data_IF_658347474995
#
_entry.id   IF_658347474995
#
_cell.length_a   1.000
_cell.length_b   1.000
_cell.length_c   1.000
_cell.angle_alpha   90.00
_cell.angle_beta   90.00
_cell.angle_gamma   90.00
#
_symmetry.space_group_name_H-M   'P 1'
#
loop_
_entity.id
_entity.type
_entity.pdbx_description
1 polymer ?
#
# COMPACT_ATOMS: atom_id res chain seq x y z
N UNK A 1 5.54 11.57 -13.18
CA UNK A 1 5.36 9.62 -13.28
C UNK A 1 4.92 9.21 -11.53
N UNK A 2 4.71 9.62 -10.96
CA UNK A 2 4.00 9.18 -9.30
C UNK A 2 2.53 9.10 -9.72
N UNK A 3 1.39 9.85 -10.25
CA UNK A 3 0.05 9.28 -10.20
C UNK A 3 -0.54 7.89 -10.45
N UNK A 4 0.34 7.33 -11.21
CA UNK A 4 -0.29 5.64 -11.37
C UNK A 4 -0.16 4.86 -10.03
N UNK A 5 1.05 5.24 -9.56
CA UNK A 5 1.39 4.15 -8.24
C UNK A 5 0.01 4.58 -7.12
N UNK A 6 0.05 6.19 -7.10
CA UNK A 6 -0.88 6.34 -6.20
C UNK A 6 -2.00 5.63 -6.23
N UNK A 7 -2.80 5.71 -7.45
CA UNK A 7 -3.94 5.13 -7.68
C UNK A 7 -4.19 3.55 -7.54
N UNK A 8 -3.06 3.38 -7.48
CA UNK A 8 -2.95 1.65 -8.10
C UNK A 8 -3.26 1.08 -6.29
N UNK A 9 -2.15 1.92 -5.43
CA UNK A 9 -2.22 1.71 -3.87
C UNK A 9 -3.65 1.80 -3.43
N UNK A 10 -4.54 3.08 -3.86
CA UNK A 10 -5.98 3.46 -3.25
C UNK A 10 -6.52 2.39 -3.84
N UNK A 11 -6.66 1.96 -5.04
CA UNK A 11 -7.37 1.04 -5.68
C UNK A 11 -7.53 -0.56 -5.13
N UNK A 12 -6.09 -0.90 -4.65
CA UNK A 12 -6.40 -2.01 -3.74
C UNK A 12 -6.23 -2.24 -2.55
N UNK A 13 -6.08 -1.00 -1.67
CA UNK A 13 -6.20 -0.44 -0.45
C UNK A 13 -8.34 -0.37 -0.15
N UNK A 14 -8.88 0.35 -1.47
CA UNK A 14 -10.44 0.05 -1.31
C UNK A 14 -10.99 -1.63 -1.23
N UNK A 15 -10.16 -1.83 -2.57
CA UNK A 15 -10.70 -3.42 -2.75
C UNK A 15 -10.53 -4.49 -1.00
N UNK A 16 -9.28 -4.16 -0.90
CA UNK A 16 -8.95 -5.21 0.47
C UNK A 16 -10.18 -4.30 2.27
N UNK A 17 -10.47 -3.15 1.60
CA UNK A 17 -11.26 -2.57 2.72
C UNK A 17 -12.64 -3.24 2.80
N UNK A 18 -12.82 -3.11 1.27
CA UNK A 18 -14.08 -3.81 0.98
C UNK A 18 -14.72 -4.93 1.72
N UNK A 19 -13.44 -6.19 1.25
CA UNK A 19 -13.37 -7.31 1.35
C UNK A 19 -13.42 -7.49 3.25
N UNK A 20 -12.63 -6.65 3.79
CA UNK A 20 -12.30 -6.85 5.36
C UNK A 20 -13.45 -6.44 5.99
N UNK A 21 -14.05 -4.73 5.63
CA UNK A 21 -14.63 -4.29 6.72
C UNK A 21 -16.23 -4.02 6.04
N UNK A 22 -16.57 -4.02 4.82
CA UNK A 22 -17.56 -4.28 3.91
C UNK A 22 -17.48 -2.58 3.88
N UNK A 23 -17.85 -2.23 2.47
CA UNK A 23 -18.10 -0.82 2.63
C UNK A 23 -17.38 0.13 1.68
N UNK A 24 -17.44 1.78 1.22
CA UNK A 24 -16.00 2.37 0.80
C UNK A 24 -15.26 3.02 2.11
N UNK A 25 -14.22 2.66 1.63
CA UNK A 25 -12.93 2.82 1.86
C UNK A 25 -12.44 4.81 2.77
N UNK A 26 -12.46 5.19 3.07
CA UNK A 26 -11.96 6.40 4.49
C UNK A 26 -10.84 7.05 3.19
N UNK A 27 -11.37 8.67 2.64
CA UNK A 27 -10.25 8.48 2.34
C UNK A 27 -8.61 9.07 3.01
N UNK A 28 -7.39 8.78 2.09
CA UNK A 28 -6.38 8.25 2.36
C UNK A 28 -5.64 9.22 2.14
N UNK A 29 -5.72 10.09 3.00
CA UNK A 29 -4.85 11.13 3.19
C UNK A 29 -3.35 11.36 3.07
N UNK A 30 -2.23 11.82 2.55
CA UNK A 30 -0.66 11.41 2.30
C UNK A 30 -0.50 11.49 3.92
N UNK A 31 -0.92 11.97 4.84
CA UNK A 31 -0.42 12.40 6.01
C UNK A 31 -1.42 11.01 7.22
N UNK A 32 -2.39 10.04 6.68
CA UNK A 32 -2.91 9.12 6.95
C UNK A 32 -2.55 7.54 7.47
N UNK A 33 -2.33 7.73 8.75
CA UNK A 33 -1.69 6.50 8.85
C UNK A 33 -2.81 5.19 8.78
N UNK A 34 -1.86 3.96 7.77
CA UNK A 34 -2.84 2.61 7.39
C UNK A 34 -2.85 1.48 8.40
N UNK A 35 -2.14 1.96 9.58
CA UNK A 35 -2.76 1.12 10.51
C UNK A 35 -3.60 1.68 11.77
N UNK A 36 -3.85 2.81 11.55
CA UNK A 36 -4.88 3.47 12.33
C UNK A 36 -6.08 3.68 11.55
N UNK A 37 -6.10 3.58 9.88
CA UNK A 37 -7.59 3.48 9.51
C UNK A 37 -8.44 2.36 9.99
N UNK A 38 -7.77 1.34 10.67
CA UNK A 38 -8.73 0.23 11.13
C UNK A 38 -8.88 -0.59 10.31
N UNK A 39 -7.69 -0.85 9.31
CA UNK A 39 -7.44 -1.78 8.48
C UNK A 39 -6.60 -2.89 9.57
N UNK A 40 -6.92 -4.28 9.92
CA UNK A 40 -6.55 -5.13 10.68
C UNK A 40 -5.03 -5.97 10.46
N UNK A 41 -4.12 -6.48 10.99
CA UNK A 41 -3.03 -7.01 10.53
C UNK A 41 -3.15 -7.84 9.37
N UNK A 42 -4.19 -8.47 9.33
CA UNK A 42 -4.52 -9.44 7.89
C UNK A 42 -4.86 -8.57 6.68
N UNK A 43 -5.54 -7.78 7.09
CA UNK A 43 -6.22 -6.72 6.27
C UNK A 43 -4.86 -6.00 5.26
N UNK A 44 -3.81 -5.73 6.20
CA UNK A 44 -2.93 -5.28 5.76
C UNK A 44 -1.55 -6.06 4.79
N UNK A 45 -1.83 -7.57 5.53
CA UNK A 45 -0.72 -8.81 4.55
C UNK A 45 -1.33 -9.13 3.46
N UNK A 46 -2.71 -8.97 2.92
CA UNK A 46 -3.86 -9.01 1.79
C UNK A 46 -3.53 -7.51 1.31
N UNK A 47 -2.87 -6.53 1.71
CA UNK A 47 -3.30 -5.04 0.69
C UNK A 47 -1.60 -5.45 0.10
N UNK A 48 -0.34 -5.55 1.25
CA UNK A 48 0.54 -6.01 0.86
C UNK A 48 1.20 -7.14 -0.33
N UNK A 49 0.06 -7.76 -0.29
CA UNK A 49 -0.13 -9.01 -1.51
C UNK A 49 -0.63 -9.08 -2.60
N UNK A 50 -1.62 -8.19 -2.57
CA UNK A 50 -2.61 -7.90 -3.78
C UNK A 50 -1.75 -6.46 -4.20
N UNK A 51 -0.98 -5.85 -3.71
CA UNK A 51 -0.06 -4.93 -4.54
C UNK A 51 1.38 -5.53 -5.44
N UNK A 52 1.47 -6.40 -4.36
CA UNK A 52 2.31 -7.71 -5.38
C UNK A 52 2.97 -8.02 -6.38
N UNK A 53 1.17 -8.52 -6.40
CA UNK A 53 0.68 -8.97 -7.94
C UNK A 53 0.10 -7.77 -8.96
N UNK A 54 -0.57 -6.64 -8.52
CA UNK A 54 -0.48 -5.81 -9.41
C UNK A 54 0.70 -4.66 -9.85
N UNK A 55 0.97 -4.91 -9.26
CA UNK A 55 2.68 -3.86 -9.40
C UNK A 55 4.22 -4.76 -9.93
N UNK A 56 4.03 -6.33 -9.51
CA UNK A 56 4.80 -7.56 -9.79
C UNK A 56 5.87 -7.44 -9.05
N UNK A 57 5.85 -6.37 -7.84
CA UNK A 57 7.23 -6.54 -6.87
C UNK A 57 6.63 -5.89 -5.64
N UNK A 58 7.08 -6.69 -4.45
CA UNK A 58 6.62 -6.65 -2.93
C UNK A 58 8.17 -5.49 -2.48
N UNK A 59 8.03 -4.53 -1.98
CA UNK A 59 9.13 -3.34 -1.40
C UNK A 59 9.46 -4.10 0.02
N UNK A 60 8.82 -4.92 0.76
CA UNK A 60 9.18 -5.92 1.82
C UNK A 60 9.87 -6.83 2.08
N UNK A 61 9.30 -7.38 1.11
CA UNK A 61 10.33 -8.91 0.70
C UNK A 61 11.94 -7.74 -0.03
N UNK A 62 12.52 -6.97 -1.03
CA UNK A 62 13.06 -6.33 -1.07
C UNK A 62 14.19 -5.61 0.02
N UNK A 63 12.96 -4.92 1.42
CA UNK A 63 14.00 -4.19 1.94
C UNK A 63 14.83 -4.99 3.00
N UNK A 64 16.00 -4.87 2.87
CA UNK A 64 16.91 -5.30 3.85
C UNK A 64 16.49 -4.93 5.04
N UNK A 65 15.91 -3.60 5.71
CA UNK A 65 15.94 -3.43 6.84
C UNK A 65 14.44 -2.92 6.89
N UNK A 66 14.15 -3.16 7.93
CA UNK A 66 12.46 -3.39 8.66
C UNK A 66 12.10 -1.86 8.59
N UNK A 67 12.17 -1.49 7.38
CA UNK A 67 11.08 0.02 7.12
C UNK A 67 9.79 -0.51 7.01
N UNK A 68 8.44 0.15 8.27
CA UNK A 68 7.61 -0.07 8.20
C UNK A 68 6.90 1.56 7.89
N UNK A 69 6.26 1.69 6.48
CA UNK A 69 5.78 3.15 6.70
C UNK A 69 4.64 3.47 7.58
N UNK A 70 4.15 4.60 7.88
CA UNK A 70 3.58 4.82 8.79
C UNK A 70 2.36 5.56 8.59
N UNK A 71 2.77 6.26 7.14
CA UNK A 71 1.50 7.16 6.47
C UNK A 71 1.55 6.54 5.11
N UNK A 72 0.08 6.89 4.62
CA UNK A 72 -0.02 6.73 3.14
C UNK A 72 1.15 7.66 1.98
N UNK A 73 1.42 8.48 2.40
CA UNK A 73 2.70 9.11 1.85
C UNK A 73 4.07 8.63 1.79
N UNK A 74 4.32 8.00 2.77
CA UNK A 74 5.54 7.11 2.92
C UNK A 74 5.73 5.74 2.58
N UNK A 75 4.14 5.42 2.51
CA UNK A 75 3.85 4.16 1.92
C UNK A 75 3.79 3.85 0.40
N UNK A 76 3.81 4.97 -0.33
CA UNK A 76 3.48 5.15 -1.59
C UNK A 76 4.83 5.43 -1.89
N UNK A 77 6.18 6.57 -0.89
CA UNK A 77 7.04 6.79 -1.54
C UNK A 77 7.88 5.63 -1.21
N UNK A 78 7.81 4.71 -0.83
CA UNK A 78 8.38 3.36 -0.25
C UNK A 78 8.78 2.57 -1.61
N UNK A 79 7.00 2.41 -1.75
CA UNK A 79 7.15 1.63 -3.06
C UNK A 79 7.63 1.97 -4.41
N UNK A 80 7.29 3.34 -4.56
CA UNK A 80 8.42 4.12 -5.81
C UNK A 80 9.67 3.88 -5.59
N UNK A 81 10.44 3.97 -4.63
CA UNK A 81 11.97 3.72 -4.10
C UNK A 81 12.66 2.66 -4.58
N UNK A 82 11.31 1.70 -4.30
CA UNK A 82 11.96 -0.14 -4.45
C UNK A 82 11.41 -0.26 -5.93
N UNK A 83 10.59 0.15 -6.64
CA UNK A 83 10.27 0.29 -8.30
C UNK A 83 11.05 -0.45 -8.69
N UNK A 84 11.55 -1.33 -9.02
CA UNK A 84 12.53 -1.61 -10.17
C UNK A 84 12.29 -0.54 -11.35
N UNK A 85 12.89 -0.04 -11.51
CA UNK A 85 13.04 1.17 -12.77
C UNK A 85 13.58 -0.04 -14.13
N UNK A 86 13.10 -0.37 -14.94
CA UNK A 86 13.10 -1.38 -15.69
C UNK A 86 14.67 -0.60 -16.60
N UNK A 87 15.91 -0.98 -16.68
CA UNK A 87 16.26 -0.45 -17.42
C UNK A 87 16.59 -0.79 -19.22
#
# INVERSE_FOLDING_TARGET
MADGLDRDIRRVFADVWQMENGGDAPDLAADTVLLETGLDSLGFAIFVSQLEDELGFDPFTLSTDAYYPQTFAEFVAFYEKFRPQAA
#
